data_IF_857889607543
#
_entry.id   IF_857889607543
#
_cell.length_a   1.000
_cell.length_b   1.000
_cell.length_c   1.000
_cell.angle_alpha   90.00
_cell.angle_beta   90.00
_cell.angle_gamma   90.00
#
_symmetry.space_group_name_H-M   'P 1'
#
loop_
_entity.id
_entity.type
_entity.pdbx_description
1 polymer ?
#
# COMPACT_ATOMS: atom_id res chain seq x y z
N UNK A 1 15.30 23.57 -17.14
CA UNK A 1 15.57 23.09 -18.64
C UNK A 1 14.56 21.60 -18.97
N UNK A 2 13.69 21.28 -19.05
CA UNK A 2 12.92 20.15 -19.95
C UNK A 2 13.18 20.09 -21.08
N UNK A 3 13.21 19.00 -21.61
CA UNK A 3 13.79 18.30 -22.89
C UNK A 3 12.16 17.45 -22.78
N UNK A 4 11.62 17.46 -23.68
CA UNK A 4 10.04 16.44 -23.84
C UNK A 4 10.22 16.65 -25.79
N UNK A 5 9.66 15.30 -25.93
CA UNK A 5 9.59 14.58 -27.23
C UNK A 5 7.90 14.82 -27.45
N UNK A 6 7.45 15.35 -28.65
CA UNK A 6 6.00 15.51 -28.97
C UNK A 6 5.53 17.05 -29.85
N UNK A 7 4.72 16.98 -30.55
CA UNK A 7 4.33 18.32 -31.87
C UNK A 7 3.33 19.27 -31.01
N UNK A 8 2.71 19.10 -29.75
CA UNK A 8 1.89 19.99 -29.04
C UNK A 8 2.15 19.25 -27.43
N UNK A 9 1.21 20.58 -27.09
CA UNK A 9 1.91 20.91 -25.44
C UNK A 9 0.84 19.09 -25.07
N UNK A 10 -0.24 18.66 -25.37
CA UNK A 10 -0.93 17.58 -25.45
C UNK A 10 -0.18 16.25 -25.78
N UNK A 11 0.80 16.10 -26.79
CA UNK A 11 1.51 15.15 -27.12
C UNK A 11 2.92 15.29 -25.90
N UNK A 12 2.85 15.99 -25.59
CA UNK A 12 3.82 16.34 -24.67
C UNK A 12 4.91 14.83 -24.06
N UNK A 13 5.77 13.87 -24.07
CA UNK A 13 6.21 13.71 -23.39
C UNK A 13 7.85 13.50 -22.92
N UNK A 14 8.08 12.68 -21.78
CA UNK A 14 9.53 12.38 -21.25
C UNK A 14 10.12 11.55 -22.47
N UNK A 15 11.06 12.20 -22.86
CA UNK A 15 12.35 11.19 -23.87
C UNK A 15 12.12 9.72 -22.71
N UNK A 16 12.59 9.05 -23.58
CA UNK A 16 12.95 7.25 -23.09
C UNK A 16 14.24 7.31 -22.25
N UNK A 17 14.48 6.88 -21.62
CA UNK A 17 15.71 6.72 -20.45
C UNK A 17 16.56 6.46 -21.51
N UNK A 18 17.73 6.80 -21.89
CA UNK A 18 18.77 6.27 -22.77
C UNK A 18 19.42 4.79 -22.58
N UNK A 19 19.42 4.12 -23.80
CA UNK A 19 20.22 2.46 -23.55
C UNK A 19 21.22 2.57 -23.09
N UNK A 20 22.28 3.66 -22.84
CA UNK A 20 23.59 3.54 -21.65
C UNK A 20 22.89 3.88 -20.17
N UNK A 21 21.71 3.46 -19.80
CA UNK A 21 21.40 3.91 -18.12
C UNK A 21 20.90 2.19 -18.10
N UNK A 22 20.67 1.14 -19.13
CA UNK A 22 20.48 -0.21 -18.76
C UNK A 22 22.01 -0.80 -18.27
N UNK A 23 22.78 -0.50 -17.82
CA UNK A 23 24.40 -1.52 -17.56
C UNK A 23 24.26 -2.39 -17.12
N UNK A 24 23.47 -3.41 -17.59
CA UNK A 24 23.21 -4.51 -16.90
C UNK A 24 22.21 -3.96 -15.31
N UNK A 25 21.44 -3.16 -15.39
CA UNK A 25 20.61 -2.99 -14.85
C UNK A 25 19.42 -3.26 -15.22
N UNK A 26 18.15 -3.81 -14.60
CA UNK A 26 16.47 -3.81 -14.94
C UNK A 26 15.54 -2.76 -13.75
N UNK A 27 15.07 -2.08 -14.81
CA UNK A 27 14.25 -1.03 -14.31
C UNK A 27 12.69 -1.33 -14.48
N UNK A 28 11.52 -1.06 -13.66
CA UNK A 28 10.44 -1.03 -13.87
C UNK A 28 10.11 0.17 -14.54
N UNK A 29 8.73 -0.01 -15.54
CA UNK A 29 7.82 0.48 -16.65
C UNK A 29 6.74 0.32 -15.55
N UNK A 30 6.21 -0.13 -15.44
CA UNK A 30 4.97 -0.81 -14.52
C UNK A 30 5.18 -2.04 -13.52
N UNK A 31 4.27 -1.12 -12.59
CA UNK A 31 3.86 -2.56 -11.30
C UNK A 31 2.51 -2.38 -11.32
N UNK A 32 1.75 -3.37 -11.48
CA UNK A 32 0.31 -3.81 -11.55
C UNK A 32 0.21 -4.76 -9.73
N UNK A 33 -0.49 -4.46 -9.29
CA UNK A 33 -1.00 -4.41 -7.74
C UNK A 33 -1.62 -5.65 -8.19
N UNK A 34 -1.29 -6.83 -7.99
CA UNK A 34 -2.67 -8.28 -8.30
C UNK A 34 -2.98 -8.20 -6.80
N UNK A 35 -4.92 -8.97 -7.00
CA UNK A 35 -5.52 -8.82 -6.13
C UNK A 35 -6.55 -10.10 -6.01
N UNK A 36 -7.03 -10.54 -5.31
CA UNK A 36 -8.11 -11.12 -5.21
C UNK A 36 -9.07 -10.85 -4.11
N UNK A 37 -10.42 -11.45 -3.95
CA UNK A 37 -11.39 -10.86 -3.13
C UNK A 37 -11.21 -10.65 -1.55
N UNK A 38 -10.25 -11.22 -1.05
CA UNK A 38 -9.50 -11.21 0.84
C UNK A 38 -8.68 -9.83 0.56
N UNK A 39 -7.90 -9.63 -0.63
CA UNK A 39 -7.03 -8.09 -0.83
C UNK A 39 -5.63 -8.32 -1.93
N UNK A 40 -4.40 -8.08 -1.18
CA UNK A 40 -3.40 -7.85 -2.70
C UNK A 40 -2.85 -8.92 -1.98
N UNK A 41 -2.47 -9.84 -3.52
CA UNK A 41 -1.77 -11.27 -3.84
C UNK A 41 -0.23 -11.66 -4.12
N UNK A 42 -0.19 -10.12 -4.85
CA UNK A 42 1.40 -10.42 -5.67
C UNK A 42 1.65 -8.87 -6.55
N UNK A 43 2.75 -8.58 -6.98
CA UNK A 43 3.03 -7.70 -8.23
C UNK A 43 3.47 -8.31 -9.12
N UNK A 44 2.89 -7.78 -10.30
CA UNK A 44 3.11 -7.84 -11.50
C UNK A 44 4.27 -7.04 -12.06
N UNK A 45 5.09 -6.85 -12.40
CA UNK A 45 6.36 -6.00 -13.05
C UNK A 45 6.62 -6.18 -14.08
N UNK A 46 6.61 -5.20 -15.15
CA UNK A 46 6.60 -5.31 -16.41
C UNK A 46 8.12 -4.32 -16.75
N UNK A 47 9.20 -4.84 -16.95
CA UNK A 47 10.48 -5.12 -16.61
C UNK A 47 10.94 -4.67 -18.12
N UNK A 48 12.32 -3.79 -18.21
CA UNK A 48 12.86 -3.15 -19.19
C UNK A 48 14.39 -3.36 -18.70
N UNK A 49 15.15 -3.96 -19.97
CA UNK A 49 16.27 -4.07 -19.47
C UNK A 49 17.43 -4.16 -20.51
N UNK A 50 18.75 -4.14 -20.81
CA UNK A 50 19.52 -3.96 -22.15
C UNK A 50 19.72 -5.62 -22.36
N UNK A 51 19.37 -5.76 -23.44
CA UNK A 51 19.11 -7.39 -24.21
C UNK A 51 20.53 -7.39 -24.89
N UNK A 52 21.21 -8.25 -24.18
CA UNK A 52 22.69 -8.59 -24.80
C UNK A 52 22.24 -9.72 -26.10
N UNK A 53 22.54 -8.91 -27.33
CA UNK A 53 22.83 -9.76 -28.44
C UNK A 53 24.04 -10.79 -28.50
N UNK A 54 24.39 -11.65 -29.36
CA UNK A 54 25.80 -12.42 -29.62
C UNK A 54 26.56 -11.42 -30.36
N UNK A 55 26.32 -9.91 -29.93
CA UNK A 55 27.35 -8.96 -31.04
C UNK A 55 27.93 -8.08 -29.96
N UNK A 56 28.63 -7.06 -30.75
CA UNK A 56 28.82 -5.68 -29.41
C UNK A 56 27.88 -4.76 -29.12
N UNK A 57 28.53 -4.29 -28.03
CA UNK A 57 27.63 -3.28 -27.61
C UNK A 57 26.91 -2.37 -27.76
N UNK A 58 27.16 -2.08 -29.12
CA UNK A 58 26.07 -0.94 -30.45
C UNK A 58 24.84 -2.01 -30.56
N UNK A 59 24.59 -3.32 -30.70
CA UNK A 59 23.46 -3.68 -31.22
C UNK A 59 23.16 -3.91 -29.95
N UNK A 60 23.22 -3.66 -28.62
CA UNK A 60 22.24 -3.91 -27.49
C UNK A 60 21.08 -3.21 -27.60
N UNK A 61 19.85 -4.17 -27.86
CA UNK A 61 18.37 -3.48 -27.83
C UNK A 61 17.52 -3.76 -26.60
N UNK A 62 16.76 -2.99 -26.05
CA UNK A 62 16.01 -2.58 -25.11
C UNK A 62 15.37 -4.09 -24.88
N UNK A 63 14.86 -4.64 -23.83
CA UNK A 63 13.76 -5.97 -23.88
C UNK A 63 13.01 -5.70 -22.88
N UNK A 64 11.36 -5.60 -22.74
CA UNK A 64 10.52 -5.76 -22.43
C UNK A 64 10.15 -7.44 -21.78
N UNK A 65 9.64 -7.35 -20.71
CA UNK A 65 9.47 -8.61 -20.38
C UNK A 65 8.50 -8.74 -18.85
N UNK A 66 7.81 -9.08 -18.83
CA UNK A 66 6.33 -9.66 -17.63
C UNK A 66 7.31 -10.38 -16.38
N UNK A 67 7.03 -10.37 -14.84
CA UNK A 67 7.51 -11.31 -13.57
C UNK A 67 6.19 -10.84 -13.06
N UNK A 68 6.10 -12.13 -12.54
CA UNK A 68 4.78 -11.79 -11.16
C UNK A 68 5.85 -12.28 -10.33
N UNK A 69 5.44 -11.54 -8.94
CA UNK A 69 6.21 -11.89 -7.55
C UNK A 69 5.12 -12.18 -6.26
N UNK A 70 4.47 -13.00 -5.74
CA UNK A 70 3.88 -13.28 -4.48
C UNK A 70 3.80 -13.49 -3.91
N UNK A 71 2.97 -13.18 -2.61
CA UNK A 71 3.32 -13.21 -1.10
C UNK A 71 3.17 -15.11 -0.75
N UNK A 72 4.59 -15.32 -0.16
CA UNK A 72 4.71 -16.69 0.05
C UNK A 72 5.87 -17.26 -0.91
N UNK A 73 6.17 -16.35 -2.13
CA UNK A 73 7.34 -17.15 -3.09
C UNK A 73 8.88 -17.01 -1.52
N UNK A 74 9.56 -18.20 -2.15
CA UNK A 74 11.29 -17.89 -0.88
C UNK A 74 12.04 -16.65 -2.20
N UNK A 75 13.17 -16.63 -1.43
CA UNK A 75 14.24 -15.74 -1.95
C UNK A 75 14.88 -16.40 -3.17
N UNK A 76 14.90 -17.92 -3.28
CA UNK A 76 15.14 -18.33 -5.16
C UNK A 76 14.65 -18.08 -5.86
N UNK A 77 13.04 -18.06 -5.60
CA UNK A 77 12.30 -17.51 -6.68
C UNK A 77 12.05 -15.77 -6.91
N UNK A 78 12.23 -15.09 -6.40
CA UNK A 78 12.10 -13.74 -6.54
C UNK A 78 13.52 -13.33 -7.25
N UNK A 79 14.98 -13.83 -6.56
CA UNK A 79 16.27 -13.83 -7.36
C UNK A 79 16.19 -14.44 -8.89
N UNK A 80 15.44 -15.46 -8.82
CA UNK A 80 15.09 -15.76 -10.60
C UNK A 80 14.23 -15.09 -11.62
N UNK A 81 13.28 -14.45 -10.73
CA UNK A 81 12.27 -13.21 -11.47
C UNK A 81 12.71 -11.92 -11.48
N UNK A 82 13.52 -11.29 -10.52
CA UNK A 82 13.64 -9.67 -10.30
C UNK A 82 15.22 -10.19 -10.70
N UNK A 83 15.84 -11.20 -10.49
CA UNK A 83 17.79 -10.80 -10.53
C UNK A 83 17.76 -10.07 -8.93
N UNK A 84 19.24 -10.02 -8.99
CA UNK A 84 20.35 -9.41 -7.55
C UNK A 84 19.13 -8.13 -6.97
N UNK A 85 18.89 -7.77 -5.76
CA UNK A 85 19.14 -6.94 -4.89
C UNK A 85 19.71 -6.10 -5.34
N UNK A 86 19.73 -4.44 -4.82
CA UNK A 86 20.35 -3.07 -4.82
C UNK A 86 21.43 -3.27 -3.32
N UNK A 87 20.37 -3.88 -2.36
CA UNK A 87 21.31 -3.79 -1.06
C UNK A 87 20.06 -5.06 -0.56
N UNK A 88 20.83 -5.43 0.83
CA UNK A 88 19.99 -6.66 1.44
C UNK A 88 20.01 -5.91 2.76
N UNK A 89 18.84 -5.22 3.70
CA UNK A 89 18.72 -4.65 5.11
C UNK A 89 18.33 -5.99 6.14
N UNK A 90 18.80 -6.04 7.17
CA UNK A 90 18.26 -6.53 8.02
C UNK A 90 17.50 -5.91 8.79
N UNK A 91 16.17 -6.25 9.26
CA UNK A 91 15.66 -5.32 10.79
C UNK A 91 16.22 -5.35 11.56
N UNK A 92 16.53 -4.29 12.48
CA UNK A 92 16.49 -4.41 13.70
C UNK A 92 15.67 -5.04 14.77
N UNK A 93 16.04 -5.04 15.81
CA UNK A 93 14.94 -5.89 16.82
C UNK A 93 13.51 -4.57 17.04
N UNK A 94 12.46 -5.21 17.00
CA UNK A 94 11.11 -4.45 16.49
C UNK A 94 11.10 -3.17 17.80
N UNK A 95 11.16 -2.19 17.20
CA UNK A 95 10.84 -1.24 18.42
C UNK A 95 9.18 -1.29 18.92
N UNK A 96 8.34 -1.98 18.42
CA UNK A 96 7.37 -2.23 18.78
C UNK A 96 7.49 -3.01 20.03
N UNK A 97 8.40 -4.18 20.26
CA UNK A 97 8.12 -4.83 21.25
C UNK A 97 8.27 -4.36 22.36
N UNK A 98 8.57 -3.18 23.00
CA UNK A 98 8.78 -2.45 23.88
C UNK A 98 7.43 -2.51 24.82
N UNK A 99 6.82 -2.35 23.84
CA UNK A 99 5.12 -1.89 24.29
C UNK A 99 4.76 -3.21 24.68
N UNK A 100 5.05 -4.52 24.15
CA UNK A 100 4.11 -5.45 24.77
C UNK A 100 4.23 -5.84 26.55
N UNK A 101 3.14 -6.03 26.80
CA UNK A 101 2.72 -6.51 28.02
C UNK A 101 3.36 -8.11 28.69
N UNK A 102 4.25 -7.91 28.78
CA UNK A 102 5.00 -9.28 28.80
C UNK A 102 7.00 -9.18 28.16
N UNK A 103 7.60 -8.59 29.04
CA UNK A 103 9.26 -8.55 28.68
C UNK A 103 9.77 -10.16 29.06
N UNK A 104 9.66 -10.54 29.67
CA UNK A 104 10.14 -11.61 30.26
C UNK A 104 9.75 -13.20 29.81
N UNK A 105 8.92 -13.10 28.98
CA UNK A 105 8.08 -14.09 27.81
C UNK A 105 8.98 -14.12 26.56
N UNK A 106 9.71 -13.16 26.51
CA UNK A 106 10.33 -12.61 24.89
C UNK A 106 11.78 -13.86 24.87
N UNK A 107 11.24 -15.04 24.50
CA UNK A 107 12.58 -15.80 23.63
C UNK A 107 12.71 -15.15 22.34
N UNK A 108 14.28 -14.73 22.32
CA UNK A 108 14.96 -13.90 21.02
C UNK A 108 14.57 -14.21 20.02
N UNK A 109 14.62 -13.82 18.65
CA UNK A 109 14.10 -14.38 17.42
C UNK A 109 15.64 -14.33 17.12
N UNK A 110 15.93 -15.77 17.08
CA UNK A 110 17.15 -16.34 16.33
C UNK A 110 18.09 -15.84 14.91
N UNK A 111 17.09 -15.05 14.53
CA UNK A 111 17.03 -14.30 12.65
C UNK A 111 16.03 -13.12 13.12
N UNK A 112 16.11 -12.19 12.57
CA UNK A 112 15.30 -10.92 11.87
C UNK A 112 15.01 -10.68 10.16
N UNK A 113 13.79 -10.79 10.78
CA UNK A 113 13.18 -10.25 9.21
C UNK A 113 14.04 -9.37 8.37
N UNK A 114 14.05 -9.77 6.92
CA UNK A 114 14.92 -8.53 5.95
C UNK A 114 14.89 -8.21 4.68
N UNK A 115 15.08 -7.12 4.22
CA UNK A 115 14.32 -6.35 3.37
C UNK A 115 15.66 -6.74 1.90
N UNK A 116 14.83 -7.41 0.65
CA UNK A 116 15.27 -7.14 -0.67
C UNK A 116 15.13 -5.34 -1.08
N UNK A 117 15.86 -4.41 -1.26
CA UNK A 117 15.27 -3.32 -1.76
C UNK A 117 16.44 -3.16 -3.35
N UNK A 118 15.26 -3.21 -4.19
CA UNK A 118 15.38 -2.62 -5.40
C UNK A 118 15.13 -1.31 -6.16
N UNK A 119 16.29 -0.69 -5.94
CA UNK A 119 16.35 1.03 -6.19
C UNK A 119 15.44 1.42 -7.70
N UNK A 120 16.30 0.30 -8.71
CA UNK A 120 15.41 0.73 -10.08
C UNK A 120 14.58 0.30 -10.31
N UNK A 121 13.81 -0.48 -9.42
CA UNK A 121 12.41 -1.33 -9.93
C UNK A 121 11.45 0.21 -8.63
N UNK A 122 11.89 0.77 -7.92
CA UNK A 122 11.02 1.54 -6.66
C UNK A 122 10.18 0.53 -5.68
N UNK A 123 11.16 -0.54 -5.55
CA UNK A 123 10.05 -1.78 -4.50
C UNK A 123 11.03 -2.63 -3.70
N UNK A 124 10.84 -2.67 -2.47
CA UNK A 124 11.35 -2.89 -1.57
C UNK A 124 11.19 -4.75 -1.39
N UNK A 125 11.28 -5.74 -1.14
CA UNK A 125 10.39 -6.92 -0.62
C UNK A 125 10.70 -7.64 0.65
N UNK A 126 10.19 -7.69 2.15
CA UNK A 126 10.08 -8.06 2.94
C UNK A 126 9.95 -9.83 3.10
N UNK A 127 11.35 -10.04 3.05
CA UNK A 127 11.11 -11.98 3.70
C UNK A 127 11.17 -11.99 4.93
N UNK A 128 10.39 -13.22 6.10
CA UNK A 128 10.16 -13.57 7.01
C UNK A 128 11.44 -14.15 7.53
N UNK A 129 11.60 -13.87 8.69
CA UNK A 129 13.24 -14.40 9.39
C UNK A 129 13.27 -15.87 9.52
N UNK A 130 11.71 -16.69 9.95
CA UNK A 130 12.16 -18.13 9.87
C UNK A 130 11.77 -19.22 8.40
N UNK A 131 11.11 -18.65 7.90
CA UNK A 131 10.73 -19.56 6.49
C UNK A 131 11.24 -18.93 4.79
N UNK A 132 12.12 -17.84 5.11
CA UNK A 132 12.30 -17.09 3.83
C UNK A 132 11.50 -16.88 2.67
N UNK A 133 10.64 -16.62 3.13
CA UNK A 133 9.09 -16.28 2.59
C UNK A 133 8.99 -14.39 2.31
N UNK A 134 8.48 -14.23 1.08
CA UNK A 134 7.68 -13.40 0.80
C UNK A 134 6.75 -12.59 2.11
N UNK A 135 6.85 -11.72 2.90
CA UNK A 135 6.33 -11.23 3.81
C UNK A 135 5.03 -9.69 3.81
N UNK A 136 5.89 -8.96 2.92
CA UNK A 136 5.53 -7.87 2.80
C UNK A 136 5.79 -6.99 1.35
N UNK A 137 5.39 -6.18 0.76
CA UNK A 137 5.86 -5.44 -0.40
C UNK A 137 6.04 -3.84 -0.26
N UNK A 138 6.81 -3.21 -0.27
CA UNK A 138 6.62 -1.58 -0.03
C UNK A 138 7.20 -0.99 -1.87
N UNK A 139 5.99 -0.04 -2.30
CA UNK A 139 6.18 0.56 -3.32
C UNK A 139 6.64 2.07 -2.96
N UNK A 140 7.21 2.56 -3.88
CA UNK A 140 8.20 4.36 -3.97
C UNK A 140 8.21 4.65 -4.64
N UNK A 141 7.13 6.46 -4.57
CA UNK A 141 6.57 7.21 -5.83
C UNK A 141 7.75 8.06 -6.00
N UNK A 142 8.81 8.42 -5.37
CA UNK A 142 9.61 9.44 -5.77
C UNK A 142 9.31 10.80 -5.70
N UNK A 143 8.54 10.81 -4.75
CA UNK A 143 8.15 12.69 -4.96
C UNK A 143 8.84 13.27 -4.11
N UNK A 144 9.39 14.47 -4.46
CA UNK A 144 10.69 15.49 -3.73
C UNK A 144 10.17 15.69 -2.53
N UNK A 145 11.01 15.97 -1.79
CA UNK A 145 10.54 16.36 0.05
C UNK A 145 9.33 15.21 0.80
N UNK A 146 10.43 14.25 0.09
CA UNK A 146 9.99 12.76 1.24
C UNK A 146 11.70 12.09 1.59
N UNK A 147 11.91 11.76 2.46
CA UNK A 147 13.29 10.94 3.34
C UNK A 147 13.99 9.85 1.83
N UNK A 148 13.26 9.26 1.48
CA UNK A 148 13.52 8.58 0.25
C UNK A 148 13.77 8.85 -1.47
N UNK A 149 13.54 10.34 -1.09
CA UNK A 149 13.54 11.16 -2.41
C UNK A 149 15.17 10.97 -2.92
N UNK A 150 15.19 10.41 -4.30
CA UNK A 150 16.51 10.05 -4.92
C UNK A 150 17.15 8.59 -4.40
N UNK A 151 16.47 8.01 -3.96
CA UNK A 151 17.49 6.56 -3.38
C UNK A 151 16.92 5.94 -4.11
N UNK A 152 15.55 6.17 -4.51
CA UNK A 152 14.76 5.02 -5.46
C UNK A 152 13.95 5.58 -6.30
N UNK A 153 14.06 4.59 -7.78
CA UNK A 153 13.40 4.70 -8.95
C UNK A 153 11.96 4.94 -8.76
N UNK A 154 11.00 5.77 -9.17
CA UNK A 154 9.39 6.02 -9.44
C UNK A 154 9.39 4.49 -9.62
N UNK A 155 8.54 3.81 -8.74
CA UNK A 155 7.44 2.61 -9.26
C UNK A 155 6.37 3.15 -9.47
N UNK A 156 6.09 2.66 -10.98
CA UNK A 156 5.02 3.33 -11.74
C UNK A 156 3.50 2.15 -11.74
N UNK A 157 3.16 2.47 -9.93
CA UNK A 157 1.86 1.71 -9.86
C UNK A 157 1.00 1.46 -10.16
N UNK A 158 0.00 0.32 -10.15
CA UNK A 158 -1.45 0.39 -10.45
C UNK A 158 -1.91 -0.23 -9.32
N UNK A 159 -2.97 0.21 -8.68
CA UNK A 159 -4.10 -0.48 -7.57
C UNK A 159 -5.43 -0.70 -7.73
N UNK A 160 -5.82 -1.36 -8.05
CA UNK A 160 -7.48 -1.78 -7.75
C UNK A 160 -7.90 -1.37 -6.50
N UNK A 161 -8.91 -0.31 -6.67
CA UNK A 161 -9.32 -0.70 -4.87
C UNK A 161 -11.03 -0.79 -5.16
N UNK A 162 -11.39 -1.36 -4.18
CA UNK A 162 -12.81 -1.58 -4.36
C UNK A 162 -13.46 -0.66 -3.88
N UNK A 163 -14.29 -0.16 -4.28
CA UNK A 163 -15.41 0.51 -3.92
C UNK A 163 -16.54 -0.12 -3.30
N UNK A 164 -16.92 0.72 -1.89
CA UNK A 164 -18.15 0.20 -1.08
C UNK A 164 -18.59 1.38 -0.90
N UNK A 165 -19.98 1.52 -2.19
CA UNK A 165 -20.32 2.83 -1.95
C UNK A 165 -21.32 2.75 -0.55
N UNK A 166 -21.14 3.60 0.60
CA UNK A 166 -21.77 3.55 1.61
C UNK A 166 -22.83 4.33 1.08
N UNK A 167 -23.88 3.87 1.78
CA UNK A 167 -25.71 4.20 1.82
C UNK A 167 -25.61 5.23 2.90
N UNK A 168 -26.11 6.48 2.81
CA UNK A 168 -25.80 8.11 3.20
C UNK A 168 -26.60 7.68 4.73
N UNK A 169 -26.16 6.60 5.27
CA UNK A 169 -26.68 6.54 6.71
C UNK A 169 -26.63 8.18 7.77
N UNK A 170 -27.03 9.17 7.39
CA UNK A 170 -27.33 10.30 8.12
C UNK A 170 -27.17 9.93 9.52
N UNK A 171 -26.84 10.33 10.54
CA UNK A 171 -26.89 10.01 11.82
C UNK A 171 -27.68 10.53 12.79
N UNK A 172 -29.17 9.36 12.74
CA UNK A 172 -30.23 9.64 13.35
C UNK A 172 -29.46 9.85 15.26
N UNK A 173 -29.46 10.85 15.70
CA UNK A 173 -29.11 11.36 17.08
C UNK A 173 -29.59 10.68 18.06
N UNK A 174 -30.14 10.09 18.74
CA UNK A 174 -31.03 10.05 19.58
C UNK A 174 -31.18 10.92 20.54
N UNK A 175 -32.48 11.93 20.88
CA UNK A 175 -32.55 13.25 21.71
C UNK A 175 -32.75 13.08 23.06
N UNK A 176 -31.75 12.60 23.81
CA UNK A 176 -31.94 12.23 25.52
C UNK A 176 -30.74 13.50 26.25
N UNK A 177 -31.44 14.61 26.17
CA UNK A 177 -31.19 15.54 27.57
C UNK A 177 -32.60 16.37 27.25
N UNK A 178 -32.79 17.18 28.44
CA UNK A 178 -33.77 18.08 28.45
C UNK A 178 -33.70 19.81 28.77
N UNK A 179 -34.65 20.14 28.66
CA UNK A 179 -34.81 20.79 29.62
C UNK A 179 -36.41 21.58 29.54
N UNK A 180 -36.88 22.33 30.53
CA UNK A 180 -38.11 22.78 31.15
C UNK A 180 -39.46 22.84 30.80
N UNK A 181 -40.72 22.46 30.64
CA UNK A 181 -41.55 23.17 30.72
C UNK A 181 -42.33 24.42 30.47
N UNK A 182 -43.31 24.42 29.47
CA UNK A 182 -44.11 25.49 29.63
C UNK A 182 -45.10 25.66 28.35
N UNK A 183 -46.28 24.78 28.33
CA UNK A 183 -47.42 25.52 27.15
C UNK A 183 -47.52 24.55 25.99
N UNK A 184 -48.56 24.42 25.63
CA UNK A 184 -49.02 23.92 24.24
C UNK A 184 -49.52 22.61 23.98
N UNK A 185 -51.19 22.30 23.17
CA UNK A 185 -51.69 21.43 22.98
C UNK A 185 -50.74 20.47 21.93
N UNK A 186 -50.81 19.04 21.98
CA UNK A 186 -51.85 17.97 21.25
C UNK A 186 -52.82 18.42 20.04
N UNK A 187 -53.40 17.55 19.19
CA UNK A 187 -52.77 15.68 19.16
C UNK A 187 -51.97 15.40 17.97
N UNK A 188 -51.76 14.34 17.17
CA UNK A 188 -53.40 13.26 16.84
C UNK A 188 -51.84 11.81 16.36
N UNK A 189 -52.42 10.14 17.09
CA UNK A 189 -52.04 9.44 16.06
C UNK A 189 -52.55 8.09 15.56
N UNK A 190 -52.51 7.48 14.54
CA UNK A 190 -53.11 6.37 14.09
C UNK A 190 -52.88 4.94 14.28
N UNK A 191 -53.08 3.68 14.78
CA UNK A 191 -52.95 2.93 15.01
C UNK A 191 -53.05 1.38 14.45
N UNK A 192 -51.93 1.17 14.33
CA UNK A 192 -51.88 -0.53 13.76
C UNK A 192 -50.28 -0.64 13.98
N UNK A 193 -50.35 -2.12 14.16
CA UNK A 193 -50.03 -3.41 14.50
C UNK A 193 -49.21 -4.33 14.04
N UNK A 194 -49.19 -5.28 14.90
CA UNK A 194 -47.68 -6.75 14.82
C UNK A 194 -47.82 -7.98 14.30
N UNK A 195 -46.94 -7.51 13.30
CA UNK A 195 -46.67 -9.29 12.88
C UNK A 195 -46.65 -10.02 11.50
N UNK A 196 -45.56 -9.91 10.49
CA UNK A 196 -45.38 -10.74 9.80
C UNK A 196 -43.39 -10.23 9.26
N UNK A 197 -42.87 -11.53 9.97
CA UNK A 197 -41.95 -12.04 9.66
C UNK A 197 -41.03 -11.83 8.21
N UNK A 198 -41.19 -11.26 7.27
CA UNK A 198 -40.85 -10.88 5.45
C UNK A 198 -39.22 -11.26 5.90
N UNK A 199 -38.56 -12.21 5.78
CA UNK A 199 -36.95 -12.98 5.72
C UNK A 199 -36.84 -12.74 4.28
N UNK A 200 -36.44 -10.80 3.88
CA UNK A 200 -36.14 -10.61 2.83
C UNK A 200 -34.51 -11.00 2.74
N UNK A 201 -34.62 -12.38 2.06
CA UNK A 201 -33.26 -12.30 1.45
C UNK A 201 -32.20 -11.63 0.42
N UNK A 202 -32.45 -10.74 0.40
CA UNK A 202 -31.50 -9.85 -0.26
C UNK A 202 -30.40 -10.28 -0.45
N UNK A 203 -30.40 -11.05 -2.01
CA UNK A 203 -28.92 -11.17 -2.84
C UNK A 203 -27.73 -9.83 -2.94
N UNK A 204 -26.26 -10.08 -1.74
CA UNK A 204 -25.79 -8.86 -2.15
C UNK A 204 -25.37 -9.07 -3.85
N UNK A 205 -25.65 -8.39 -4.67
CA UNK A 205 -25.35 -8.14 -6.01
C UNK A 205 -23.29 -8.13 -6.07
N UNK A 206 -23.22 -8.56 -6.26
CA UNK A 206 -21.17 -8.09 -5.95
C UNK A 206 -20.90 -7.43 -7.04
N UNK A 207 -21.14 -6.50 -7.95
CA UNK A 207 -21.43 -5.17 -8.53
C UNK A 207 -20.19 -4.23 -7.98
N UNK A 208 -19.50 -4.48 -7.32
CA UNK A 208 -18.63 -3.46 -6.59
C UNK A 208 -17.50 -2.53 -7.71
N UNK A 209 -17.56 -1.36 -7.53
CA UNK A 209 -17.03 -0.19 -8.83
C UNK A 209 -15.60 -0.43 -8.35
N UNK A 210 -14.49 -0.30 -8.92
CA UNK A 210 -13.15 -0.76 -8.59
C UNK A 210 -12.67 0.41 -9.73
N UNK A 211 -11.95 1.51 -8.73
CA UNK A 211 -11.10 2.31 -9.36
C UNK A 211 -9.87 2.14 -8.80
N UNK A 212 -8.77 2.78 -9.83
CA UNK A 212 -7.58 2.30 -10.20
C UNK A 212 -6.94 3.76 -9.48
N UNK A 213 -6.28 3.53 -7.94
CA UNK A 213 -5.04 3.94 -7.21
C UNK A 213 -4.02 4.03 -8.27
N UNK A 214 -3.28 5.19 -8.78
CA UNK A 214 -1.55 5.07 -9.21
C UNK A 214 -0.25 5.98 -7.98
N UNK A 215 0.45 6.11 -8.57
CA UNK A 215 1.80 6.89 -7.83
C UNK A 215 1.52 8.07 -8.59
N UNK A 216 0.57 8.75 -9.16
CA UNK A 216 -0.09 10.08 -9.08
C UNK A 216 -0.90 10.16 -8.57
N UNK A 217 -2.09 9.53 -7.90
CA UNK A 217 -3.19 9.80 -7.24
C UNK A 217 -2.88 10.65 -6.10
N UNK A 218 -3.45 11.55 -5.84
CA UNK A 218 -3.51 12.15 -4.11
C UNK A 218 -4.05 11.54 -3.07
N UNK A 219 -3.88 11.82 -2.17
CA UNK A 219 -4.57 10.98 -0.85
C UNK A 219 -6.15 11.41 -0.69
N UNK A 220 -6.56 13.21 -1.02
CA UNK A 220 -7.83 13.46 -0.89
C UNK A 220 -8.68 13.41 -1.66
N UNK A 221 -8.64 12.43 -2.54
CA UNK A 221 -9.34 11.92 -4.23
C UNK A 221 -9.50 10.41 -3.43
N UNK A 222 -8.84 9.84 -2.74
CA UNK A 222 -8.56 8.35 -2.59
C UNK A 222 -9.63 8.47 -1.61
N UNK A 223 -9.53 9.38 -0.27
CA UNK A 223 -10.04 9.16 0.66
C UNK A 223 -11.96 9.78 0.62
N UNK A 224 -11.77 10.69 -0.14
CA UNK A 224 -13.70 10.77 -0.68
C UNK A 224 -14.24 9.51 -1.26
N UNK A 225 -13.59 8.97 -2.50
CA UNK A 225 -13.64 7.87 -2.91
C UNK A 225 -14.31 6.53 -1.94
N UNK A 226 -14.08 6.44 -0.56
CA UNK A 226 -14.07 6.23 0.47
C UNK A 226 -15.26 5.99 1.29
N UNK A 227 -15.88 7.53 1.17
CA UNK A 227 -17.54 7.71 1.82
C UNK A 227 -16.81 8.07 3.43
N UNK A 228 -16.08 7.35 3.77
CA UNK A 228 -15.95 7.55 5.43
C UNK A 228 -14.60 7.99 5.64
N UNK A 229 -14.75 8.82 6.52
CA UNK A 229 -12.80 9.24 7.64
C UNK A 229 -12.25 7.92 8.10
N UNK A 230 -10.90 7.86 7.28
CA UNK A 230 -10.12 6.73 7.82
C UNK A 230 -10.03 6.77 9.27
N UNK A 231 -9.67 5.70 9.77
CA UNK A 231 -9.06 5.60 11.59
C UNK A 231 -8.01 6.49 11.38
N UNK A 232 -8.33 7.36 12.68
CA UNK A 232 -6.91 8.14 12.70
C UNK A 232 -5.14 7.91 12.24
N UNK A 233 -4.44 8.57 11.63
CA UNK A 233 -3.34 7.70 10.82
C UNK A 233 -2.44 7.92 11.99
N UNK A 234 -1.10 6.72 11.72
CA UNK A 234 0.10 6.63 12.46
C UNK A 234 0.57 7.53 12.03
N UNK A 235 1.39 8.68 12.95
CA UNK A 235 2.12 10.25 12.36
C UNK A 235 3.39 9.29 11.91
N UNK A 236 4.16 9.29 11.65
CA UNK A 236 6.03 8.36 11.32
C UNK A 236 6.70 9.76 11.10
N UNK A 237 7.40 9.51 12.53
CA UNK A 237 8.59 9.91 12.72
C UNK A 237 9.57 9.25 12.33
N UNK A 238 10.47 9.90 11.22
CA UNK A 238 11.33 9.30 10.48
C UNK A 238 13.07 9.90 11.47
N UNK A 239 12.73 11.01 12.04
CA UNK A 239 14.28 11.80 12.94
C UNK A 239 14.48 10.51 13.77
N UNK A 240 15.75 9.87 13.67
CA UNK A 240 16.00 9.03 14.80
C UNK A 240 17.51 8.67 15.09
N UNK A 241 18.17 9.82 14.53
CA UNK A 241 19.66 9.93 15.01
C UNK A 241 19.86 11.37 15.15
N UNK A 242 21.00 11.84 15.39
CA UNK A 242 21.60 13.47 15.59
C UNK A 242 21.99 13.75 14.48
N UNK A 243 22.57 12.95 13.14
CA UNK A 243 23.31 13.37 11.96
C UNK A 243 22.07 12.67 11.36
N UNK A 244 20.71 12.16 11.16
CA UNK A 244 20.13 11.68 10.14
C UNK A 244 18.54 12.25 10.67
N UNK A 245 17.91 13.54 10.86
CA UNK A 245 16.72 14.44 10.50
C UNK A 245 16.27 14.45 9.70
N UNK A 246 14.82 13.93 9.46
CA UNK A 246 13.75 14.17 8.17
C UNK A 246 14.08 15.92 8.33
N UNK A 247 14.36 16.64 7.21
CA UNK A 247 14.28 17.89 6.60
C UNK A 247 12.78 18.05 6.88
N UNK A 248 11.69 17.16 6.04
CA UNK A 248 10.49 17.63 5.58
C UNK A 248 9.33 17.28 6.68
N UNK A 249 9.64 17.11 7.56
CA UNK A 249 9.03 17.02 8.93
C UNK A 249 8.12 15.07 8.63
N UNK A 250 7.08 15.03 9.12
CA UNK A 250 6.52 13.82 9.44
C UNK A 250 5.36 13.27 8.49
N UNK A 251 5.09 11.64 7.97
CA UNK A 251 3.97 11.44 7.27
C UNK A 251 3.74 10.67 7.90
N UNK A 252 1.96 10.33 7.49
CA UNK A 252 0.72 9.91 8.06
C UNK A 252 0.56 8.55 7.26
N UNK A 253 0.36 7.88 8.05
CA UNK A 253 0.27 5.96 7.72
C UNK A 253 -1.53 5.71 7.99
N UNK A 254 -1.50 5.80 6.66
CA UNK A 254 -3.45 5.04 6.68
C UNK A 254 -3.82 4.07 6.14
N UNK A 255 -4.18 3.14 7.21
CA UNK A 255 -4.69 1.77 6.71
C UNK A 255 -5.60 1.56 5.83
N UNK A 256 -6.10 0.55 4.84
CA UNK A 256 -6.83 0.60 4.03
C UNK A 256 -6.48 -0.58 3.02
N UNK A 257 -7.81 -1.93 3.23
CA UNK A 257 -7.87 -2.79 2.71
C UNK A 257 -6.66 -4.15 2.60
N UNK A 258 -6.04 -4.04 3.96
CA UNK A 258 -4.74 -5.08 3.38
C UNK A 258 -3.51 -4.36 3.01
N UNK A 259 -3.45 -2.95 2.72
CA UNK A 259 -2.22 -2.06 2.74
C UNK A 259 -1.97 -0.93 3.52
N UNK A 260 -0.92 -0.22 3.82
CA UNK A 260 -0.83 1.15 4.08
C UNK A 260 -0.23 1.96 3.19
N UNK A 261 -0.82 2.96 3.32
CA UNK A 261 -0.37 4.30 2.76
C UNK A 261 0.26 5.69 3.57
N UNK A 262 1.52 5.28 2.85
CA UNK A 262 2.11 6.44 3.45
C UNK A 262 2.48 8.00 2.63
N UNK A 263 1.54 8.89 3.57
CA UNK A 263 0.96 10.23 3.28
C UNK A 263 1.72 12.09 3.25
N UNK A 264 2.21 12.24 2.44
CA UNK A 264 2.73 13.76 2.82
C UNK A 264 2.12 14.49 2.86
N UNK A 265 2.59 15.61 3.78
CA UNK A 265 2.04 16.39 4.71
C UNK A 265 1.32 17.93 3.11
N UNK A 266 1.64 17.51 1.85
CA UNK A 266 0.78 17.72 0.25
C UNK A 266 0.21 16.99 -0.18
N UNK A 267 -0.06 15.97 0.36
CA UNK A 267 -1.52 15.01 0.03
C UNK A 267 -1.12 13.98 -0.73
N UNK A 268 0.32 14.40 -1.51
CA UNK A 268 1.03 12.67 -2.07
C UNK A 268 1.03 11.56 -1.42
N UNK A 269 1.37 10.48 -1.93
CA UNK A 269 1.98 9.07 -1.52
C UNK A 269 3.07 9.17 -1.78
N UNK A 270 4.31 8.74 -0.66
CA UNK A 270 5.23 8.81 -0.46
C UNK A 270 5.52 7.44 -0.99
N UNK A 271 4.99 6.37 0.21
CA UNK A 271 4.89 4.93 0.04
C UNK A 271 3.64 4.32 -0.27
N UNK A 272 3.55 3.00 -0.65
CA UNK A 272 2.07 2.28 0.38
C UNK A 272 2.86 0.49 0.16
N UNK A 273 2.90 0.19 1.24
CA UNK A 273 2.61 -1.09 1.66
C UNK A 273 2.01 -2.11 1.72
N UNK A 274 2.11 -2.94 0.83
CA UNK A 274 1.04 -4.47 0.59
C UNK A 274 1.43 -5.42 1.63
N UNK A 275 0.40 -6.20 2.36
CA UNK A 275 0.23 -7.09 3.31
C UNK A 275 -0.22 -8.33 2.46
N UNK A 276 0.55 -9.51 3.08
CA UNK A 276 0.24 -10.74 2.30
C UNK A 276 -0.92 -11.24 3.37
N UNK A 277 -2.14 -12.21 2.76
CA UNK A 277 -2.65 -13.18 3.63
C UNK A 277 -2.77 -13.33 4.86
N UNK A 278 -3.43 -13.33 6.01
CA UNK A 278 -3.23 -13.21 7.78
C UNK A 278 -2.76 -14.65 7.72
N UNK A 279 -1.67 -15.44 8.37
CA UNK A 279 -0.96 -16.30 8.33
C UNK A 279 -2.41 -17.68 9.66
N UNK A 280 -2.45 -18.92 8.84
CA UNK A 280 -3.63 -19.43 9.60
C UNK A 280 -3.27 -19.42 11.06
N UNK A 281 -4.06 -19.60 12.10
CA UNK A 281 -3.75 -19.58 13.11
C UNK A 281 -3.27 -18.46 14.07
N UNK A 282 -3.41 -17.06 13.14
CA UNK A 282 -2.32 -16.15 14.04
C UNK A 282 -3.71 -15.28 15.12
N UNK A 283 -5.19 -15.75 14.77
CA UNK A 283 -5.74 -15.36 15.92
C UNK A 283 -6.08 -15.90 17.19
N UNK A 284 -5.53 -17.27 17.41
CA UNK A 284 -5.42 -18.17 18.30
C UNK A 284 -4.67 -17.11 19.70
N UNK A 285 -4.62 -16.24 20.20
CA UNK A 285 -3.97 -15.61 21.49
C UNK A 285 -4.75 -14.62 21.92
N UNK A 286 -6.25 -14.08 21.41
CA UNK A 286 -7.04 -13.25 22.13
C UNK A 286 -8.49 -13.59 22.43
N UNK A 287 -8.54 -14.77 22.67
CA UNK A 287 -9.65 -15.70 22.84
C UNK A 287 -9.15 -16.91 23.99
N UNK A 288 -9.13 -16.82 24.94
CA UNK A 288 -8.45 -17.49 26.43
C UNK A 288 -8.01 -17.08 27.36
N UNK A 289 -8.17 -16.52 28.05
CA UNK A 289 -7.80 -16.21 30.19
C UNK A 289 -9.30 -16.07 30.55
N UNK A 290 -9.25 -16.55 31.72
CA UNK A 290 -10.44 -16.53 32.53
C UNK A 290 -10.30 -15.03 33.29
#
# INVERSE_FOLDING_TARGET
>A
MYIYSGNSLQDTKAPVMPLSCFLGNVYAESVDVLRDGTGPSGLRLRLLAAGCGPGLLADAKMRVFERSVYFGDSCQDVLSMLGSPHKIFYKSEDKMKIHSPSPHKQVPSKCNDYFFNYFTLGVDILFDANTHKVKKFVLHTNYPGHYNFNIYHRCEFKIPLAIKKGTLKQSIFPPYSSPSTKGGQVWILPSAGPGTNHSVFFSENADGQTETCTTYSKWDNIQELLGHPVEKPVVLHRSSSPNNTNPFGSTFCFGLQRMIFEVMQNNHIASVTLYGPPRPGAHLKTAELP
#
